data_IF_438829946111
#
_entry.id   IF_438829946111
#
_cell.length_a   1.000
_cell.length_b   1.000
_cell.length_c   1.000
_cell.angle_alpha   90.00
_cell.angle_beta   90.00
_cell.angle_gamma   90.00
#
_symmetry.space_group_name_H-M   'P 1'
#
loop_
_entity.id
_entity.type
_entity.pdbx_description
1 polymer ?
#
# COMPACT_ATOMS: atom_id res chain seq x y z
N UNK A 1 13.40 17.79 -1.69
CA UNK A 1 14.37 18.63 -1.82
C UNK A 1 13.65 19.98 -0.59
N UNK A 2 14.13 20.08 0.58
CA UNK A 2 13.92 21.03 1.33
C UNK A 2 15.38 21.91 1.48
N UNK A 3 15.25 22.98 2.52
CA UNK A 3 15.88 23.67 3.15
C UNK A 3 16.48 22.76 4.24
N UNK A 4 18.08 22.92 3.84
CA UNK A 4 18.81 22.09 4.90
C UNK A 4 19.50 21.11 4.23
N UNK A 5 18.52 20.48 3.20
CA UNK A 5 19.23 19.21 2.08
C UNK A 5 20.37 19.86 1.52
N UNK A 6 21.49 18.78 1.24
CA UNK A 6 22.87 19.22 0.10
C UNK A 6 22.53 18.27 -0.83
N UNK A 7 22.68 19.21 -1.90
CA UNK A 7 22.36 19.11 -3.30
C UNK A 7 23.91 18.84 -4.16
N UNK A 8 23.68 18.01 -4.95
CA UNK A 8 25.07 17.78 -6.30
C UNK A 8 24.67 19.01 -6.96
N UNK A 9 25.66 20.29 -7.32
CA UNK A 9 25.07 20.88 -8.54
C UNK A 9 26.30 20.47 -9.67
N UNK A 10 25.21 20.54 -11.27
CA UNK A 10 25.58 20.39 -11.89
C UNK A 10 27.57 21.53 -12.56
N UNK A 11 28.35 20.71 -12.60
CA UNK A 11 29.74 21.02 -12.29
C UNK A 11 30.54 21.64 -11.15
N UNK A 12 29.62 21.10 -9.78
CA UNK A 12 30.65 21.38 -8.74
C UNK A 12 31.04 19.99 -8.32
N UNK A 13 32.33 19.98 -7.98
CA UNK A 13 33.04 19.10 -7.25
C UNK A 13 32.49 18.59 -5.91
N UNK A 14 32.24 19.64 -5.14
CA UNK A 14 31.65 19.61 -3.82
C UNK A 14 29.97 20.13 -3.88
N UNK A 15 29.39 19.16 -2.92
CA UNK A 15 27.74 19.19 -2.80
C UNK A 15 27.70 20.43 -2.14
N UNK A 16 26.45 21.63 -2.22
CA UNK A 16 25.77 22.34 -1.62
C UNK A 16 24.82 22.28 -1.31
N UNK A 17 24.47 22.92 0.62
CA UNK A 17 23.42 23.06 1.43
C UNK A 17 22.26 23.63 0.76
N UNK A 18 20.87 23.89 0.63
CA UNK A 18 19.90 24.17 0.36
C UNK A 18 19.71 25.49 1.29
N UNK A 19 19.38 26.80 0.83
CA UNK A 19 18.79 27.90 1.60
C UNK A 19 17.78 27.83 1.76
N UNK A 20 16.89 27.80 0.45
CA UNK A 20 15.70 28.24 -0.16
C UNK A 20 15.20 27.24 -1.34
N UNK A 21 13.78 27.02 -1.55
CA UNK A 21 12.76 26.34 -2.06
C UNK A 21 12.12 26.83 -3.06
N UNK A 22 11.58 26.98 -4.43
CA UNK A 22 10.90 27.78 -4.75
C UNK A 22 9.94 26.86 -5.87
N UNK A 23 8.50 26.50 -6.00
CA UNK A 23 7.80 26.00 -6.54
C UNK A 23 7.41 26.96 -7.75
N UNK A 24 7.69 26.71 -9.05
CA UNK A 24 7.26 27.60 -10.26
C UNK A 24 5.99 26.79 -10.81
N UNK A 25 4.60 27.12 -10.96
CA UNK A 25 3.70 26.54 -11.35
C UNK A 25 3.68 26.86 -13.29
N UNK A 26 3.41 25.80 -14.21
CA UNK A 26 3.01 26.06 -15.40
C UNK A 26 2.10 26.56 -15.67
N UNK A 27 1.85 27.51 -17.05
CA UNK A 27 0.76 28.01 -17.40
C UNK A 27 -0.78 27.87 -17.03
N UNK A 28 -0.99 26.23 -16.77
CA UNK A 28 -2.14 25.59 -16.40
C UNK A 28 -2.54 25.50 -14.69
N UNK A 29 -1.63 26.08 -13.91
CA UNK A 29 -1.26 25.53 -12.56
C UNK A 29 -0.66 24.39 -11.63
N UNK A 30 -0.06 24.17 -12.86
CA UNK A 30 0.67 22.42 -12.31
C UNK A 30 1.79 22.74 -12.09
N UNK A 31 2.62 22.22 -10.47
CA UNK A 31 3.85 22.12 -10.33
C UNK A 31 4.51 22.30 -11.90
N UNK A 32 6.10 22.98 -12.07
CA UNK A 32 6.19 22.42 -13.30
C UNK A 32 7.85 22.65 -13.24
N UNK A 33 8.31 23.69 -12.10
CA UNK A 33 9.63 23.55 -12.04
C UNK A 33 10.14 23.73 -10.63
N UNK A 34 10.90 22.93 -9.50
CA UNK A 34 11.27 23.41 -8.26
C UNK A 34 12.88 24.10 -8.82
N UNK A 35 12.51 25.56 -8.19
CA UNK A 35 13.59 26.47 -8.12
C UNK A 35 14.30 25.73 -6.63
N UNK A 36 15.80 25.65 -6.61
CA UNK A 36 16.63 25.33 -5.51
C UNK A 36 17.73 26.63 -5.26
N UNK A 37 18.02 27.61 -4.18
CA UNK A 37 19.28 27.95 -4.09
C UNK A 37 19.95 27.70 -2.96
N UNK A 38 21.35 27.14 -3.38
CA UNK A 38 21.91 26.95 -2.52
C UNK A 38 22.76 27.95 -1.96
N UNK A 39 23.85 27.91 -0.83
CA UNK A 39 24.60 28.42 -0.26
C UNK A 39 25.63 28.87 -1.37
N UNK A 40 26.03 29.95 -1.38
CA UNK A 40 26.78 30.90 -2.37
C UNK A 40 25.94 31.46 -3.04
N UNK A 41 24.96 31.57 -3.13
CA UNK A 41 23.86 31.85 -3.78
C UNK A 41 23.56 31.07 -4.65
N UNK A 42 24.08 29.84 -5.48
CA UNK A 42 24.09 29.66 -6.60
C UNK A 42 22.28 29.00 -6.98
N UNK A 43 21.82 29.18 -7.99
CA UNK A 43 19.93 28.79 -8.10
C UNK A 43 20.16 27.42 -9.35
N UNK A 44 20.01 26.46 -9.23
CA UNK A 44 19.23 25.36 -9.97
C UNK A 44 17.62 24.85 -10.43
N UNK A 45 17.02 25.01 -11.49
CA UNK A 45 15.99 25.02 -11.88
C UNK A 45 15.71 23.18 -12.37
N UNK A 46 14.89 22.76 -11.73
CA UNK A 46 14.80 20.92 -11.86
C UNK A 46 13.38 20.89 -12.44
N UNK A 47 13.25 20.57 -13.45
CA UNK A 47 11.72 19.98 -13.94
C UNK A 47 11.18 19.27 -12.62
N UNK A 48 9.54 18.96 -12.18
CA UNK A 48 9.03 18.31 -11.92
C UNK A 48 8.83 16.74 -12.67
N UNK A 49 9.41 15.67 -11.63
CA UNK A 49 9.47 14.28 -12.17
C UNK A 49 10.94 14.06 -12.44
N UNK A 50 12.18 15.50 -12.04
CA UNK A 50 13.54 14.75 -12.27
C UNK A 50 14.08 14.57 -11.76
N UNK A 51 14.99 12.99 -11.86
CA UNK A 51 15.65 12.79 -10.25
C UNK A 51 17.06 13.71 -10.20
N UNK A 52 16.72 14.09 -8.56
CA UNK A 52 17.97 14.40 -8.09
C UNK A 52 18.56 14.02 -7.01
N UNK A 53 20.10 13.30 -6.81
CA UNK A 53 20.33 13.56 -5.57
C UNK A 53 20.66 14.25 -4.45
N UNK A 54 20.42 13.53 -3.31
CA UNK A 54 20.15 14.98 -2.13
C UNK A 54 20.38 14.00 -0.79
N UNK A 55 21.41 15.08 -0.27
CA UNK A 55 21.88 14.02 0.92
C UNK A 55 20.72 14.59 2.23
N UNK A 56 19.85 14.43 2.96
CA UNK A 56 19.39 14.59 4.32
C UNK A 56 20.05 15.09 5.16
N UNK A 57 19.99 16.32 5.93
CA UNK A 57 20.68 17.03 6.67
C UNK A 57 20.94 15.95 8.29
N UNK A 58 20.19 14.60 8.55
CA UNK A 58 20.12 14.31 9.31
C UNK A 58 20.49 12.03 8.79
N UNK A 59 20.59 12.34 8.19
CA UNK A 59 20.88 11.01 7.77
C UNK A 59 22.43 10.63 7.98
N UNK A 60 22.40 9.63 8.77
CA UNK A 60 23.52 8.90 9.12
C UNK A 60 24.04 8.54 8.09
N UNK A 61 25.49 8.83 7.85
CA UNK A 61 26.09 7.97 6.69
C UNK A 61 25.75 6.72 5.85
N UNK A 62 25.09 6.92 4.38
CA UNK A 62 25.55 6.07 3.71
C UNK A 62 24.21 5.18 2.82
N UNK A 63 22.96 6.32 2.77
CA UNK A 63 21.64 5.66 2.31
C UNK A 63 20.93 7.05 1.20
N UNK A 64 21.68 7.26 -0.35
CA UNK A 64 21.20 7.85 -1.23
C UNK A 64 19.64 7.57 -1.31
N UNK A 65 18.75 8.72 -0.49
CA UNK A 65 17.51 8.89 -0.87
C UNK A 65 16.91 9.71 -1.66
N UNK A 66 16.61 9.31 -3.04
CA UNK A 66 15.78 9.96 -4.18
C UNK A 66 15.00 10.97 -3.46
N UNK A 67 15.26 12.32 -3.89
CA UNK A 67 14.48 13.02 -3.77
C UNK A 67 12.78 12.38 -3.98
N UNK A 68 11.90 12.15 -2.80
CA UNK A 68 10.48 12.07 -3.34
C UNK A 68 9.83 13.35 -3.69
N UNK A 69 9.21 13.09 -4.92
CA UNK A 69 7.80 14.26 -5.00
C UNK A 69 6.91 14.52 -4.54
N UNK A 70 6.14 15.13 -3.81
CA UNK A 70 5.30 16.04 -2.97
C UNK A 70 4.25 14.91 -3.32
N UNK A 71 3.67 14.35 -2.15
CA UNK A 71 2.29 12.99 -2.70
C UNK A 71 3.06 11.83 -3.52
N UNK A 72 4.31 11.33 -3.49
CA UNK A 72 4.37 10.13 -4.32
C UNK A 72 4.52 9.36 -3.24
N UNK A 73 4.22 7.88 -3.65
CA UNK A 73 4.35 7.11 -2.44
C UNK A 73 5.82 6.50 -1.68
N UNK A 74 7.08 7.22 -1.89
CA UNK A 74 7.85 7.55 -0.91
C UNK A 74 8.01 8.26 -0.15
N UNK A 75 7.21 9.79 -0.29
CA UNK A 75 6.87 10.42 1.19
C UNK A 75 5.95 9.96 1.53
N UNK A 76 5.02 9.27 1.38
CA UNK A 76 3.52 8.81 2.07
C UNK A 76 4.47 8.34 2.73
N UNK A 77 4.99 6.74 2.35
CA UNK A 77 5.81 5.82 3.29
C UNK A 77 6.48 6.78 4.12
N UNK A 78 7.52 7.59 4.14
CA UNK A 78 8.33 8.30 5.23
C UNK A 78 7.34 9.15 6.44
N UNK A 79 6.03 9.75 5.83
CA UNK A 79 5.15 10.39 6.67
C UNK A 79 4.49 9.18 7.87
N UNK A 80 4.29 8.22 7.10
CA UNK A 80 3.37 6.86 8.01
C UNK A 80 4.77 6.67 9.27
N UNK A 81 6.13 5.88 8.42
CA UNK A 81 6.83 5.69 9.67
C UNK A 81 7.36 6.50 10.21
N UNK A 82 7.02 7.78 10.43
CA UNK A 82 7.32 8.95 11.45
C UNK A 82 6.26 9.28 12.20
N UNK A 83 5.00 8.61 11.90
CA UNK A 83 3.40 8.06 12.79
C UNK A 83 3.39 7.13 13.69
N UNK A 84 4.12 6.25 12.84
CA UNK A 84 4.47 4.26 13.39
C UNK A 84 5.94 4.14 13.65
N UNK A 85 6.32 5.30 14.58
CA UNK A 85 7.82 4.46 14.98
C UNK A 85 8.04 3.38 15.38
N UNK A 86 7.18 2.44 16.14
CA UNK A 86 7.36 1.23 16.74
C UNK A 86 7.05 0.26 15.94
N UNK A 87 6.56 1.03 14.85
CA UNK A 87 6.28 -1.04 14.40
C UNK A 87 7.21 -1.13 13.17
N UNK A 88 7.68 -2.37 13.12
CA UNK A 88 8.88 -2.91 12.24
C UNK A 88 8.26 -2.80 11.10
N UNK A 89 7.28 -3.42 10.90
CA UNK A 89 6.66 -3.63 9.67
C UNK A 89 6.42 -2.77 8.79
N UNK A 90 5.77 -1.33 9.54
CA UNK A 90 5.51 -0.34 8.68
C UNK A 90 6.89 0.74 8.72
N UNK A 91 7.97 0.20 9.64
CA UNK A 91 9.82 0.83 9.07
C UNK A 91 9.91 0.13 8.08
N UNK A 92 9.93 -1.33 7.76
CA UNK A 92 10.72 -2.18 7.13
C UNK A 92 9.99 -1.89 5.51
N UNK A 93 8.52 -1.62 5.34
CA UNK A 93 8.39 -1.67 4.17
C UNK A 93 8.42 -0.03 3.63
N UNK A 94 8.45 1.15 4.73
CA UNK A 94 8.46 2.13 4.40
C UNK A 94 10.22 2.44 3.91
N UNK A 95 11.05 2.20 4.55
CA UNK A 95 11.99 2.06 3.90
C UNK A 95 12.74 1.25 2.69
N UNK A 96 11.92 0.30 2.34
CA UNK A 96 11.88 -0.18 1.06
C UNK A 96 10.76 0.69 0.00
N UNK A 97 10.32 1.31 0.34
CA UNK A 97 9.42 2.21 -0.70
C UNK A 97 10.30 3.37 -0.84
N UNK A 98 10.91 4.16 0.35
CA UNK A 98 11.96 5.11 -0.36
C UNK A 98 13.58 4.89 -0.81
N UNK A 99 13.49 3.73 -1.19
CA UNK A 99 14.27 3.36 -2.43
C UNK A 99 14.11 3.66 -3.63
N UNK A 100 13.12 4.13 -4.26
CA UNK A 100 12.30 4.38 -5.34
C UNK A 100 11.43 3.50 -5.30
N UNK A 101 9.76 3.51 -5.52
CA UNK A 101 8.58 3.14 -6.22
C UNK A 101 8.79 3.05 -7.61
N UNK A 102 8.45 1.89 -8.63
CA UNK A 102 7.55 1.65 -9.66
C UNK A 102 6.45 0.89 -9.58
N UNK A 103 5.56 1.78 -9.79
CA UNK A 103 4.28 0.53 -10.04
C UNK A 103 3.89 0.38 -11.09
N UNK A 104 4.86 0.12 -11.64
CA UNK A 104 4.76 -1.19 -13.00
C UNK A 104 5.57 -2.24 -12.50
N UNK A 105 6.18 -2.40 -11.06
CA UNK A 105 6.83 -3.79 -10.41
C UNK A 105 5.85 -4.36 -10.03
N UNK A 106 5.85 -5.55 -9.56
CA UNK A 106 5.21 -6.78 -8.98
C UNK A 106 5.33 -6.25 -7.24
N UNK A 107 6.93 -6.08 -7.08
CA UNK A 107 7.45 -5.88 -5.78
C UNK A 107 6.94 -4.91 -5.04
N UNK A 108 6.84 -3.59 -5.57
CA UNK A 108 6.32 -2.36 -5.05
C UNK A 108 4.93 -2.04 -5.10
N UNK A 109 4.34 -2.96 -5.71
CA UNK A 109 2.78 -3.41 -5.33
C UNK A 109 2.49 -3.97 -4.21
N UNK A 110 3.35 -4.98 -3.91
CA UNK A 110 3.16 -6.18 -2.91
C UNK A 110 3.84 -5.35 -1.78
N UNK A 111 4.47 -4.75 -1.84
CA UNK A 111 4.93 -3.44 -1.00
C UNK A 111 3.90 -2.65 -0.18
N UNK A 112 3.46 -1.74 -1.49
CA UNK A 112 1.70 -0.88 -1.38
C UNK A 112 0.83 -1.50 -0.21
N UNK A 113 1.11 -3.02 -0.84
CA UNK A 113 -0.61 -3.90 -0.23
C UNK A 113 0.24 -3.95 1.23
N UNK A 114 1.41 -4.67 1.79
CA UNK A 114 2.04 -4.52 3.09
C UNK A 114 1.37 -3.92 3.61
N UNK A 115 2.22 -2.68 3.67
CA UNK A 115 1.57 -1.53 4.28
C UNK A 115 0.57 -1.27 4.50
N UNK A 116 -0.31 -0.95 3.37
CA UNK A 116 -1.88 -0.58 3.79
C UNK A 116 -2.26 -1.98 4.59
N UNK A 117 -2.20 -3.19 4.32
CA UNK A 117 -2.48 -4.58 5.57
C UNK A 117 -1.69 -3.80 7.27
N UNK A 118 -0.71 -3.84 7.32
CA UNK A 118 -0.20 -3.46 8.52
C UNK A 118 -0.48 -2.22 9.01
N UNK A 119 -0.98 -1.15 8.23
CA UNK A 119 -2.12 0.04 8.84
C UNK A 119 -2.72 -0.43 9.33
N UNK A 120 -3.89 -1.28 8.49
CA UNK A 120 -5.22 -1.75 8.98
C UNK A 120 -5.26 -2.53 10.06
N UNK A 121 -4.30 -3.95 10.18
CA UNK A 121 -4.50 -5.22 10.91
C UNK A 121 -3.49 -4.66 12.13
N UNK A 122 -2.38 -3.98 12.19
CA UNK A 122 -1.40 -3.99 12.81
C UNK A 122 -1.93 -2.48 13.92
N UNK A 123 -1.72 -1.85 13.35
CA UNK A 123 -1.98 -0.44 13.95
C UNK A 123 -3.51 0.18 14.40
N UNK A 124 -4.18 -0.66 13.40
CA UNK A 124 -5.22 -0.20 13.32
C UNK A 124 -5.78 1.32 12.70
N UNK A 125 -4.85 1.98 11.94
CA UNK A 125 -4.87 3.40 11.79
C UNK A 125 -5.10 3.06 9.85
N UNK A 126 -6.85 3.14 10.22
CA UNK A 126 -7.59 3.16 8.85
C UNK A 126 -7.48 4.47 8.23
N UNK A 127 -7.45 5.35 8.39
CA UNK A 127 -6.66 6.43 7.48
C UNK A 127 -5.82 6.55 6.64
N UNK A 128 -4.39 6.04 7.53
CA UNK A 128 -3.25 5.98 6.72
C UNK A 128 -3.79 4.61 5.46
N UNK A 129 -4.25 3.34 6.06
CA UNK A 129 -4.78 2.38 5.36
C UNK A 129 -5.24 2.71 3.63
N UNK A 130 -6.38 3.48 4.34
CA UNK A 130 -6.93 4.10 3.25
C UNK A 130 -6.50 4.63 2.51
N UNK A 131 -5.40 5.47 2.58
CA UNK A 131 -4.79 6.46 1.89
C UNK A 131 -3.90 6.02 1.06
N UNK A 132 -2.93 4.84 1.57
CA UNK A 132 -1.90 3.89 0.79
C UNK A 132 -2.64 3.06 -0.34
N UNK A 133 -3.96 2.44 0.41
CA UNK A 133 -5.20 1.19 -0.68
C UNK A 133 -5.63 2.35 -2.03
N UNK A 134 -5.62 3.37 -1.60
CA UNK A 134 -5.87 4.43 -2.48
C UNK A 134 -4.79 4.52 -4.05
N UNK A 135 -3.46 4.24 -3.50
CA UNK A 135 -2.64 4.45 -4.51
C UNK A 135 -2.40 2.78 -5.56
N UNK A 136 -2.98 1.93 -4.71
CA UNK A 136 -3.69 0.69 -5.34
C UNK A 136 -4.28 0.82 -6.04
N UNK A 137 -5.45 1.59 -5.75
CA UNK A 137 -6.98 1.85 -6.61
C UNK A 137 -6.42 2.29 -7.86
N UNK A 138 -6.23 3.61 -7.75
CA UNK A 138 -5.64 4.01 -9.36
C UNK A 138 -5.35 3.43 -10.16
N UNK A 139 -4.63 2.36 -10.22
CA UNK A 139 -4.02 1.40 -11.02
C UNK A 139 -5.11 0.47 -11.84
N UNK A 140 -5.17 0.60 -13.26
CA UNK A 140 -5.63 -0.56 -13.89
C UNK A 140 -5.35 -1.59 -14.18
N UNK A 141 -6.34 -2.64 -14.53
CA UNK A 141 -5.90 -3.98 -14.54
C UNK A 141 -5.52 -3.82 -16.35
N UNK A 142 -4.13 -4.77 -15.75
CA UNK A 142 -3.52 -5.09 -17.20
C UNK A 142 -2.93 -6.25 -18.44
N UNK A 143 -3.98 -7.02 -17.93
CA UNK A 143 -3.74 -8.28 -17.94
C UNK A 143 -2.57 -9.25 -17.13
N UNK A 144 -1.76 -8.64 -16.35
CA UNK A 144 -1.17 -9.25 -15.43
C UNK A 144 -1.97 -9.92 -13.75
N UNK A 145 -2.23 -10.54 -14.08
CA UNK A 145 -2.85 -11.11 -13.01
C UNK A 145 -1.94 -11.55 -11.71
N UNK A 146 -0.03 -11.86 -12.15
CA UNK A 146 0.73 -11.60 -11.15
C UNK A 146 0.37 -10.65 -10.11
N UNK A 147 0.95 -9.08 -10.81
CA UNK A 147 0.68 -7.45 -10.42
C UNK A 147 -0.79 -7.87 -9.57
N UNK A 148 -1.56 -8.11 -10.40
CA UNK A 148 -2.81 -7.75 -10.21
C UNK A 148 -3.39 -8.07 -8.88
N UNK A 149 -3.26 -9.53 -8.27
CA UNK A 149 -3.70 -9.71 -7.18
C UNK A 149 -3.28 -8.92 -5.38
N UNK A 150 -2.02 -8.10 -6.28
CA UNK A 150 -1.96 -7.03 -4.62
C UNK A 150 -2.79 -5.88 -4.95
N UNK A 151 -3.40 -5.35 -6.37
CA UNK A 151 -3.93 -4.28 -6.24
C UNK A 151 -5.81 -4.58 -6.22
N UNK A 152 -5.84 -5.70 -5.87
CA UNK A 152 -6.91 -6.35 -5.56
C UNK A 152 -7.06 -6.58 -4.38
N UNK A 153 -5.90 -7.06 -3.69
CA UNK A 153 -5.91 -6.94 -1.75
C UNK A 153 -6.06 -5.25 -1.53
N UNK A 154 -5.40 -4.46 -2.21
CA UNK A 154 -5.36 -3.16 -2.18
C UNK A 154 -7.22 -2.47 -2.27
N UNK A 155 -7.90 -2.82 -3.50
CA UNK A 155 -9.12 -2.59 -3.61
C UNK A 155 -10.05 -3.13 -2.51
N UNK A 156 -9.75 -4.24 -2.09
CA UNK A 156 -10.58 -4.77 -1.02
C UNK A 156 -10.46 -4.46 0.05
N UNK A 157 -9.33 -4.17 0.21
CA UNK A 157 -9.21 -3.24 1.61
C UNK A 157 -9.87 -1.62 1.66
N UNK A 158 -9.80 -1.06 0.52
CA UNK A 158 -10.65 -0.05 0.18
C UNK A 158 -12.41 -0.07 0.10
N UNK A 159 -13.05 -0.63 0.02
CA UNK A 159 -13.65 -1.22 -0.21
C UNK A 159 -14.44 -1.71 0.99
N UNK A 160 -13.27 -2.15 2.20
CA UNK A 160 -13.75 -2.37 3.95
C UNK A 160 -13.74 -1.14 4.46
N UNK A 161 -12.60 -0.18 4.11
CA UNK A 161 -12.58 0.63 4.96
C UNK A 161 -13.76 1.89 4.67
N UNK A 162 -13.85 2.17 3.76
CA UNK A 162 -14.72 2.73 3.32
C UNK A 162 -16.69 2.06 3.13
N UNK A 163 -17.01 0.94 3.38
CA UNK A 163 -18.04 0.33 3.99
C UNK A 163 -19.13 1.19 4.33
N UNK A 164 -19.33 2.44 5.24
CA UNK A 164 -20.20 3.22 5.34
C UNK A 164 -20.18 4.06 4.49
N UNK A 165 -19.74 4.26 3.06
CA UNK A 165 -19.92 4.92 2.02
C UNK A 165 -20.47 4.00 0.91
N UNK A 166 -21.50 3.64 1.34
CA UNK A 166 -22.35 2.46 0.08
C UNK A 166 -21.84 2.96 -1.57
N UNK A 167 -21.52 4.37 -1.84
CA UNK A 167 -21.32 4.23 -3.24
C UNK A 167 -19.52 4.61 -3.57
N UNK A 168 -19.44 4.50 -2.21
CA UNK A 168 -17.38 4.93 -2.67
C UNK A 168 -16.95 3.32 -2.53
N UNK A 169 -17.73 2.76 -1.30
CA UNK A 169 -16.91 1.19 -1.68
C UNK A 169 -17.62 0.29 -2.93
N UNK A 170 -18.67 0.72 -3.36
CA UNK A 170 -19.16 0.27 -4.53
C UNK A 170 -18.39 0.07 -6.24
N UNK A 171 -17.86 1.26 -5.58
CA UNK A 171 -16.86 2.25 -6.94
C UNK A 171 -15.42 0.71 -6.71
N UNK A 172 -14.77 0.97 -5.25
CA UNK A 172 -13.52 -0.10 -5.18
C UNK A 172 -14.10 -1.55 -5.92
N UNK A 173 -15.29 -1.68 -5.19
CA UNK A 173 -15.70 -3.25 -5.11
C UNK A 173 -15.81 -3.67 -7.02
N UNK A 174 -16.37 -2.40 -7.65
CA UNK A 174 -16.44 -2.57 -9.24
C UNK A 174 -15.16 -2.43 -10.06
N UNK A 175 -13.90 -1.69 -9.63
CA UNK A 175 -13.23 -1.75 -9.83
C UNK A 175 -11.77 -3.24 -9.65
N UNK A 176 -12.38 -3.71 -8.66
CA UNK A 176 -11.67 -5.55 -8.43
C UNK A 176 -12.24 -6.20 -9.50
N UNK A 177 -13.49 -6.34 -9.29
CA UNK A 177 -13.98 -7.02 -10.66
C UNK A 177 -13.61 -7.11 -12.25
N UNK A 178 -12.83 -5.87 -12.41
CA UNK A 178 -12.30 -5.37 -13.92
C UNK A 178 -11.64 -6.59 -14.22
N UNK A 179 -11.24 -7.21 -13.66
CA UNK A 179 -10.31 -8.63 -14.26
C UNK A 179 -10.87 -10.12 -14.27
N UNK A 180 -12.52 -9.83 -14.33
CA UNK A 180 -13.24 -11.13 -14.70
C UNK A 180 -13.94 -10.91 -15.79
N UNK A 181 -14.02 -9.62 -16.34
CA UNK A 181 -14.25 -9.59 -17.97
C UNK A 181 -13.17 -9.67 -18.65
N UNK A 182 -11.93 -10.07 -18.03
CA UNK A 182 -10.54 -9.95 -18.67
C UNK A 182 -10.82 -11.05 -20.47
N UNK A 183 -11.65 -12.34 -20.57
CA UNK A 183 -12.08 -13.41 -21.33
C UNK A 183 -13.29 -12.66 -22.01
N UNK A 184 -13.30 -12.03 -23.08
CA UNK A 184 -14.56 -11.54 -24.12
C UNK A 184 -15.41 -12.75 -24.89
N UNK A 185 -14.55 -13.85 -25.07
CA UNK A 185 -15.58 -14.56 -25.95
C UNK A 185 -16.94 -15.02 -24.81
N UNK A 186 -17.84 -15.23 -25.34
CA UNK A 186 -19.11 -15.55 -24.37
C UNK A 186 -19.00 -16.64 -24.01
N UNK A 187 -18.83 -17.97 -24.42
CA UNK A 187 -18.83 -19.22 -23.82
C UNK A 187 -17.49 -19.71 -23.00
N UNK A 188 -16.23 -18.97 -23.45
CA UNK A 188 -15.24 -19.11 -22.42
C UNK A 188 -15.21 -18.23 -21.10
N UNK A 189 -15.82 -16.62 -21.03
CA UNK A 189 -16.29 -15.71 -20.32
C UNK A 189 -17.60 -16.47 -19.25
N UNK A 190 -18.40 -16.70 -19.46
CA UNK A 190 -19.74 -17.80 -19.04
C UNK A 190 -18.98 -19.04 -18.07
N UNK A 191 -18.07 -19.74 -18.41
CA UNK A 191 -17.29 -20.83 -18.04
C UNK A 191 -16.18 -19.89 -16.73
N UNK A 192 -15.93 -19.11 -16.99
CA UNK A 192 -14.84 -18.59 -15.99
C UNK A 192 -15.89 -18.25 -15.04
N UNK A 193 -16.89 -17.22 -15.01
CA UNK A 193 -17.87 -17.20 -14.26
C UNK A 193 -18.08 -18.17 -12.99
N UNK A 194 -18.41 -19.26 -14.03
CA UNK A 194 -19.10 -20.64 -13.26
C UNK A 194 -17.47 -20.84 -12.57
N UNK A 195 -16.44 -21.06 -12.92
CA UNK A 195 -15.72 -21.50 -11.99
C UNK A 195 -15.30 -20.57 -10.59
N UNK A 196 -15.01 -19.44 -11.24
CA UNK A 196 -14.81 -17.90 -10.38
C UNK A 196 -15.87 -18.23 -9.43
N UNK A 197 -17.02 -18.37 -9.56
CA UNK A 197 -18.14 -18.38 -8.58
C UNK A 197 -17.75 -19.76 -7.56
N UNK A 198 -17.66 -20.89 -7.85
CA UNK A 198 -17.24 -21.69 -7.62
C UNK A 198 -16.22 -21.56 -6.30
N UNK A 199 -14.70 -20.79 -6.57
CA UNK A 199 -13.43 -20.58 -6.11
C UNK A 199 -14.40 -19.14 -4.88
N UNK A 200 -14.91 -18.69 -4.94
CA UNK A 200 -16.06 -17.71 -4.16
C UNK A 200 -16.90 -18.41 -3.06
N UNK A 201 -17.38 -19.67 -3.68
CA UNK A 201 -18.71 -20.43 -2.90
C UNK A 201 -17.70 -20.99 -1.37
N UNK A 202 -16.39 -21.92 -2.02
CA UNK A 202 -15.23 -22.65 -1.54
C UNK A 202 -13.99 -21.96 -1.28
N UNK A 203 -13.82 -20.89 -0.38
CA UNK A 203 -12.86 -20.40 -0.12
C UNK A 203 -11.79 -20.92 0.42
N UNK A 204 -10.38 -21.11 0.57
CA UNK A 204 -9.35 -21.39 1.42
C UNK A 204 -9.40 -20.28 2.65
N UNK A 205 -10.29 -20.83 3.55
CA UNK A 205 -10.13 -19.53 4.71
C UNK A 205 -8.67 -19.98 5.90
N UNK A 206 -8.56 -21.31 5.90
CA UNK A 206 -7.21 -21.91 6.53
C UNK A 206 -7.94 -22.51 8.16
N UNK A 207 -8.71 -22.83 7.97
CA UNK A 207 -9.22 -23.75 9.26
C UNK A 207 -8.39 -24.54 10.44
N UNK A 208 -7.83 -25.40 8.94
CA UNK A 208 -6.86 -26.60 9.71
C UNK A 208 -5.94 -25.56 10.27
N UNK A 209 -4.76 -24.90 9.26
CA UNK A 209 -3.80 -24.14 9.70
C UNK A 209 -3.90 -23.47 11.15
N UNK A 210 -4.94 -22.62 10.89
CA UNK A 210 -5.19 -21.92 12.41
C UNK A 210 -5.55 -22.85 13.59
N UNK A 211 -5.76 -23.98 13.15
CA UNK A 211 -6.31 -24.91 14.68
C UNK A 211 -5.21 -25.62 14.77
N UNK A 212 -4.13 -25.89 14.11
CA UNK A 212 -2.69 -26.60 14.05
C UNK A 212 -1.84 -25.91 14.55
N UNK A 213 -1.89 -24.52 14.49
CA UNK A 213 -0.91 -23.37 15.09
C UNK A 213 -1.40 -23.48 16.45
N UNK A 214 -2.72 -23.34 16.99
CA UNK A 214 -2.74 -22.70 18.15
C UNK A 214 -2.79 -24.02 18.87
N UNK A 215 -2.97 -25.55 18.89
CA UNK A 215 -3.18 -26.23 19.55
C UNK A 215 -1.69 -26.50 19.79
N UNK A 216 -0.30 -26.27 18.91
CA UNK A 216 0.89 -26.85 18.97
C UNK A 216 1.10 -25.03 20.18
N UNK A 217 0.84 -24.40 20.57
CA UNK A 217 0.83 -22.84 20.74
C UNK A 217 1.52 -22.02 20.39
N UNK A 218 1.57 -21.89 19.05
CA UNK A 218 2.24 -21.26 18.05
C UNK A 218 1.65 -19.43 18.12
N UNK A 219 1.85 -18.66 18.63
CA UNK A 219 1.42 -17.48 18.50
C UNK A 219 1.79 -16.91 17.72
N UNK A 220 2.63 -16.37 16.80
CA UNK A 220 2.85 -15.84 15.70
C UNK A 220 2.68 -16.64 14.40
N UNK A 221 2.69 -18.34 14.55
CA UNK A 221 2.30 -18.74 13.14
C UNK A 221 1.12 -19.15 13.10
N UNK A 222 0.23 -18.35 14.42
CA UNK A 222 -1.51 -18.55 14.48
C UNK A 222 -1.87 -17.18 13.70
N UNK A 223 -1.07 -16.14 14.06
CA UNK A 223 -1.34 -14.66 13.47
C UNK A 223 -1.28 -14.65 12.22
N UNK A 224 -0.26 -15.14 11.49
CA UNK A 224 -0.11 -15.16 10.21
C UNK A 224 -0.87 -16.07 9.41
N UNK A 225 -1.51 -16.77 9.78
CA UNK A 225 -2.65 -17.94 9.20
C UNK A 225 -4.30 -16.72 9.63
N UNK A 226 -3.63 -16.35 9.89
CA UNK A 226 -5.55 -15.34 10.57
C UNK A 226 -5.39 -14.23 9.53
N UNK A 227 -4.11 -13.45 9.61
CA UNK A 227 -4.01 -12.46 8.24
C UNK A 227 -4.33 -13.08 7.05
N UNK A 228 -3.88 -14.24 6.71
CA UNK A 228 -4.07 -14.91 5.44
C UNK A 228 -5.85 -14.84 5.26
N UNK A 229 -6.06 -15.61 6.55
CA UNK A 229 -7.53 -15.84 6.14
C UNK A 229 -8.74 -14.05 6.13
N UNK A 230 -7.72 -12.94 7.06
CA UNK A 230 -8.45 -11.19 6.73
C UNK A 230 -8.52 -11.28 5.43
N UNK A 231 -7.19 -10.99 5.00
CA UNK A 231 -7.74 -11.52 3.14
C UNK A 231 -8.34 -11.73 2.31
N UNK A 232 -9.01 -13.12 2.53
CA UNK A 232 -9.65 -13.66 1.72
C UNK A 232 -11.26 -13.30 2.05
N UNK A 233 -11.32 -12.85 3.85
CA UNK A 233 -12.49 -12.61 3.99
C UNK A 233 -12.72 -10.92 3.63
N UNK A 234 -11.93 -10.25 3.20
CA UNK A 234 -12.12 -9.09 2.93
C UNK A 234 -12.43 -9.18 0.87
N UNK A 235 -11.41 -9.68 0.50
CA UNK A 235 -11.82 -10.18 -1.34
C UNK A 235 -13.13 -10.79 -1.11
N UNK A 236 -13.56 -11.57 -0.28
CA UNK A 236 -14.97 -12.38 -0.75
C UNK A 236 -15.96 -11.08 -0.41
N UNK A 237 -16.12 -10.28 0.66
CA UNK A 237 -17.15 -9.42 1.03
C UNK A 237 -17.01 -7.91 -0.60
N UNK A 238 -15.73 -7.99 -1.11
CA UNK A 238 -15.30 -6.81 -2.05
C UNK A 238 -15.86 -7.42 -3.49
N UNK A 239 -16.19 -8.23 -3.27
CA UNK A 239 -16.17 -9.23 -4.77
C UNK A 239 -17.78 -9.29 -4.98
N UNK A 240 -18.69 -9.35 -4.04
CA UNK A 240 -19.65 -9.49 -3.69
C UNK A 240 -20.38 -11.10 -3.12
N UNK A 241 -19.46 -11.51 -2.93
CA UNK A 241 -19.76 -12.86 -1.82
C UNK A 241 -19.64 -13.82 -2.24
N UNK A 242 -19.29 -14.49 -1.25
CA UNK A 242 -19.82 -16.30 -1.61
C UNK A 242 -21.58 -16.25 -1.47
N UNK A 243 -22.48 -17.01 -2.41
CA UNK A 243 -23.45 -17.33 -1.82
C UNK A 243 -24.14 -18.24 -0.63
N UNK A 244 -22.88 -18.59 -0.03
CA UNK A 244 -22.98 -19.41 1.19
C UNK A 244 -22.38 -18.35 2.57
N UNK A 245 -21.79 -17.37 2.01
CA UNK A 245 -21.63 -16.10 2.97
C UNK A 245 -21.84 -14.76 2.90
N UNK A 246 -22.76 -14.85 3.24
CA UNK A 246 -23.75 -13.30 2.75
C UNK A 246 -22.75 -12.09 4.12
N UNK A 247 -23.15 -11.18 3.55
CA UNK A 247 -21.98 -9.39 4.05
C UNK A 247 -22.11 -9.18 4.90
N UNK A 248 -23.39 -9.71 5.76
CA UNK A 248 -23.81 -9.33 7.22
C UNK A 248 -22.43 -10.84 8.59
N UNK A 249 -22.22 -11.95 7.63
CA UNK A 249 -21.42 -12.99 7.93
C UNK A 249 -20.13 -12.59 8.13
N UNK A 250 -19.47 -12.01 6.65
CA UNK A 250 -18.75 -11.81 6.64
C UNK A 250 -18.22 -10.40 7.35
N UNK A 251 -18.91 -9.00 7.91
CA UNK A 251 -18.46 -8.47 8.38
C UNK A 251 -17.96 -8.57 9.71
N UNK A 252 -19.20 -9.62 10.40
CA UNK A 252 -18.52 -10.17 11.71
C UNK A 252 -17.81 -10.83 12.10
N UNK A 253 -17.30 -12.27 10.80
CA UNK A 253 -16.06 -12.99 10.94
C UNK A 253 -14.58 -11.80 10.74
N UNK A 254 -14.80 -10.96 10.01
CA UNK A 254 -13.92 -9.97 9.49
C UNK A 254 -13.27 -9.12 11.27
N UNK A 255 -14.07 -8.94 11.68
CA UNK A 255 -14.19 -7.95 12.84
C UNK A 255 -13.44 -9.09 13.82
N UNK A 256 -14.37 -10.22 14.21
CA UNK A 256 -13.64 -11.04 14.71
C UNK A 256 -12.20 -11.91 14.45
N UNK A 257 -12.03 -12.33 13.35
CA UNK A 257 -10.31 -11.90 13.03
C UNK A 257 -9.41 -10.86 13.84
N UNK A 258 -10.06 -10.18 12.99
CA UNK A 258 -9.13 -8.96 13.66
C UNK A 258 -8.81 -8.62 15.33
N UNK A 259 -10.00 -8.66 16.16
CA UNK A 259 -10.10 -9.13 17.23
C UNK A 259 -8.82 -9.90 18.30
N UNK A 260 -9.05 -11.43 17.07
CA UNK A 260 -8.46 -12.41 17.66
C UNK A 260 -6.53 -11.94 16.86
N UNK A 261 -6.27 -11.48 15.87
CA UNK A 261 -4.78 -10.91 15.36
C UNK A 261 -4.41 -9.85 17.08
N UNK A 262 -5.32 -8.90 16.90
CA UNK A 262 -5.10 -7.90 18.18
C UNK A 262 -4.47 -8.70 19.58
N UNK A 263 -5.55 -9.43 19.88
CA UNK A 263 -5.08 -10.42 20.94
C UNK A 263 -3.80 -10.72 21.01
N UNK A 264 -3.44 -11.72 19.60
CA UNK A 264 -2.24 -12.80 19.65
C UNK A 264 -0.52 -11.34 19.51
N UNK A 265 -1.03 -10.12 18.92
CA UNK A 265 0.18 -9.20 19.43
C UNK A 265 0.32 -9.00 20.29
N UNK A 266 -0.66 -8.70 21.34
CA UNK A 266 -0.84 -8.35 22.90
C UNK A 266 0.36 -9.72 23.30
N UNK A 267 0.06 -11.17 23.32
CA UNK A 267 1.00 -12.17 23.78
C UNK A 267 2.01 -11.94 23.18
N UNK A 268 2.11 -11.59 21.69
CA UNK A 268 3.62 -11.70 21.36
C UNK A 268 4.39 -10.57 21.67
N UNK A 269 3.93 -9.70 22.29
CA UNK A 269 5.01 -8.15 23.02
C UNK A 269 5.39 -8.64 24.24
N UNK A 270 4.33 -9.16 25.08
CA UNK A 270 4.67 -9.59 26.09
C UNK A 270 5.50 -10.99 26.83
N UNK A 271 5.82 -11.85 25.51
CA UNK A 271 6.59 -12.56 25.79
C UNK A 271 8.32 -12.64 25.53
#
# INVERSE_FOLDING_TARGET
MAVGDVLALPGADDPAEVTAVEVRPDDFGVPALVGATAAEGRSVSIATGSMVYVEPADAGLGASAVAADHGSPEALGAQIAQAHPDSAAVQDTAARLARGSNLKSGSNLQDLHQLASALFIDEGDAAAALTVAGLLAELPFDGNFGRWKWIEGGLALAAYLTRHDAERSARYSAALRVADDAETDPLRAKTAAMYRQRQLNEPNVYDPEILRASAAGKPAAERDWRVLRIGVLLYLRAHGGSQTLNREVLERRIAAELAAVASLNEQLTDS
#
